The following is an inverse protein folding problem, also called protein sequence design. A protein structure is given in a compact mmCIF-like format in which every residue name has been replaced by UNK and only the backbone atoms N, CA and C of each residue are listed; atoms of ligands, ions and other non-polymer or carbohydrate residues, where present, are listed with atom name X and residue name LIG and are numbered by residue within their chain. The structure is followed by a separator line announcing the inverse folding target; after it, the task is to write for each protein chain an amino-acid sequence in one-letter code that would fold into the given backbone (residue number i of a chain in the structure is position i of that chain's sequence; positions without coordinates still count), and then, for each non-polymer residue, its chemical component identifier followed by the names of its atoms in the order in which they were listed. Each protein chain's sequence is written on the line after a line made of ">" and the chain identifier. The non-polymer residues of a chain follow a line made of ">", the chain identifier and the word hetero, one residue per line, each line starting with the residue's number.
data_IF_785571264765
#
_entry.id   IF_785571264765
#
_cell.length_a   1.000
_cell.length_b   1.000
_cell.length_c   1.000
_cell.angle_alpha   90.00
_cell.angle_beta   90.00
_cell.angle_gamma   90.00
#
_symmetry.space_group_name_H-M   'P 1'
#
loop_
_entity.id
_entity.type
_entity.pdbx_description
1 polymer ?
#
# COMPACT_ATOMS: atom_id res chain seq x y z
N UNK A 1 -18.38 -3.85 -2.01
CA UNK A 1 -17.08 -3.45 -2.12
C UNK A 1 -16.71 -2.68 -3.11
N UNK A 2 -15.76 -2.24 -2.81
CA UNK A 2 -14.96 -1.76 -4.20
C UNK A 2 -13.78 -2.60 -4.56
N UNK A 3 -13.77 -3.21 -5.80
CA UNK A 3 -12.73 -4.03 -6.42
C UNK A 3 -11.57 -2.97 -7.26
N UNK A 4 -10.40 -2.96 -7.33
CA UNK A 4 -9.53 -2.01 -8.19
C UNK A 4 -7.84 -1.94 -7.99
N UNK A 5 -7.52 -1.73 -8.41
CA UNK A 5 -6.00 -1.41 -8.77
C UNK A 5 -5.61 0.14 -7.70
N UNK A 6 -4.89 0.12 -7.14
CA UNK A 6 -4.02 1.19 -6.77
C UNK A 6 -2.44 1.57 -7.23
N UNK A 7 -2.48 2.32 -8.34
CA UNK A 7 -0.78 2.61 -8.55
C UNK A 7 -0.57 3.55 -7.54
N UNK A 8 0.54 3.36 -6.55
CA UNK A 8 1.32 4.04 -5.50
C UNK A 8 2.54 4.16 -5.92
N UNK A 9 3.18 5.69 -6.40
CA UNK A 9 4.80 6.18 -5.89
C UNK A 9 4.81 5.87 -4.87
N UNK A 10 5.96 4.48 -3.75
CA UNK A 10 5.86 4.20 -2.67
C UNK A 10 7.32 5.62 -2.59
N UNK A 11 6.75 6.31 -1.36
CA UNK A 11 7.94 7.15 -1.06
C UNK A 11 9.28 6.88 0.23
N UNK A 12 9.94 6.99 -0.39
CA UNK A 12 11.33 6.72 0.37
C UNK A 12 11.47 6.40 1.69
N UNK A 13 12.34 5.55 2.71
CA UNK A 13 11.43 5.41 4.00
C UNK A 13 10.76 4.77 4.49
N UNK A 14 9.37 4.08 3.44
CA UNK A 14 8.73 3.31 4.41
C UNK A 14 8.56 1.83 3.40
N UNK A 15 8.39 0.65 4.16
CA UNK A 15 7.94 -0.44 3.47
C UNK A 15 6.93 -0.41 2.68
N UNK A 16 6.94 -1.92 1.79
CA UNK A 16 5.48 -2.00 1.60
C UNK A 16 4.40 -1.91 2.11
N UNK A 17 4.31 -2.53 3.39
CA UNK A 17 3.51 -3.00 4.06
C UNK A 17 3.01 -1.52 5.17
N UNK A 18 3.87 -0.62 5.19
CA UNK A 18 3.71 0.76 5.90
C UNK A 18 2.44 1.24 4.95
N UNK A 19 2.88 1.23 3.49
CA UNK A 19 1.68 1.90 2.65
C UNK A 19 0.37 1.12 2.73
N UNK A 20 0.44 -0.29 2.62
CA UNK A 20 -1.15 -0.98 2.76
C UNK A 20 -1.46 -0.66 4.14
N UNK A 21 -0.99 -0.61 4.93
CA UNK A 21 -1.45 -0.08 6.74
C UNK A 21 -2.33 1.29 6.30
N UNK A 22 -1.37 2.44 5.85
CA UNK A 22 -2.48 3.68 5.06
C UNK A 22 -3.42 3.53 4.20
N UNK A 23 -3.20 2.80 3.29
CA UNK A 23 -4.49 2.58 2.20
C UNK A 23 -5.60 1.99 3.14
N UNK A 24 -5.14 1.25 4.42
CA UNK A 24 -6.30 0.63 4.76
C UNK A 24 -7.22 1.39 5.79
N UNK A 25 -6.53 1.99 6.35
CA UNK A 25 -7.02 3.18 7.35
C UNK A 25 -7.69 4.63 6.62
N UNK A 26 -7.10 5.13 5.23
CA UNK A 26 -7.59 5.69 4.57
C UNK A 26 -8.91 5.60 3.71
N UNK A 27 -9.34 4.13 3.36
CA UNK A 27 -10.41 3.70 2.31
C UNK A 27 -11.15 3.20 3.14
N UNK A 28 -10.94 3.05 4.61
CA UNK A 28 -11.94 2.38 5.22
C UNK A 28 -11.59 1.06 4.92
N UNK A 29 -10.73 0.22 4.44
CA UNK A 29 -10.97 -0.95 3.85
C UNK A 29 -10.05 -2.28 4.50
N UNK A 30 -10.50 -2.91 4.61
CA UNK A 30 -9.97 -4.34 5.77
C UNK A 30 -9.13 -5.10 4.15
N UNK A 31 -9.69 -5.63 3.42
CA UNK A 31 -8.85 -6.12 2.33
C UNK A 31 -7.95 -5.32 1.33
N UNK A 32 -6.46 -5.28 1.47
CA UNK A 32 -6.23 -4.45 0.76
C UNK A 32 -4.55 -5.52 0.46
N UNK A 33 -3.88 -5.58 -0.58
CA UNK A 33 -2.14 -6.13 -0.36
C UNK A 33 -1.59 -5.41 -1.70
N UNK A 34 -0.13 -5.67 -1.69
CA UNK A 34 0.31 -5.15 -2.25
C UNK A 34 1.39 -6.17 -3.34
N UNK A 35 1.62 -6.36 -4.79
CA UNK A 35 2.16 -7.22 -5.66
C UNK A 35 3.84 -6.57 -5.58
N UNK A 36 4.13 -7.21 -5.43
CA UNK A 36 6.24 -7.52 -4.99
C UNK A 36 6.34 -6.62 -3.78
N UNK A 37 7.45 -6.74 -3.51
CA UNK A 37 7.55 -5.65 -2.43
C UNK A 37 8.77 -4.73 -2.78
N UNK A 38 8.82 -3.92 -2.30
CA UNK A 38 10.05 -2.75 -2.43
C UNK A 38 10.31 -2.57 -1.34
N UNK A 39 11.73 -2.56 -1.21
CA UNK A 39 13.13 -1.93 -0.30
C UNK A 39 12.62 -0.85 0.23
N UNK A 40 12.74 -0.57 2.04
CA UNK A 40 12.78 1.04 1.79
C UNK A 40 13.53 2.01 1.54
N UNK A 41 14.83 1.92 1.22
CA UNK A 41 15.31 2.87 0.32
C UNK A 41 15.16 2.75 -1.28
N UNK A 42 14.49 1.85 -1.70
CA UNK A 42 13.89 2.61 -3.51
C UNK A 42 13.31 3.71 -3.42
#
# INVERSE_FOLDING_TARGET
>A
MKHGLLLIDKPSGMTSHDVVQKVRRILNQKSVGHIGTLDPLA
#
